data_IF_509577176875
#
_entry.id   IF_509577176875
#
_cell.length_a   1.000
_cell.length_b   1.000
_cell.length_c   1.000
_cell.angle_alpha   90.00
_cell.angle_beta   90.00
_cell.angle_gamma   90.00
#
_symmetry.space_group_name_H-M   'P 1'
#
loop_
_entity.id
_entity.type
_entity.pdbx_description
1 polymer ?
#
# COMPACT_ATOMS: atom_id res chain seq x y z
N UNK A 1 10.54 -2.71 -15.67
CA UNK A 1 9.59 -1.54 -15.57
C UNK A 1 8.98 -1.77 -16.77
N UNK A 2 7.56 -1.49 -16.69
CA UNK A 2 6.41 -1.26 -17.93
C UNK A 2 6.28 0.15 -18.41
N UNK A 3 5.74 -0.11 -19.62
CA UNK A 3 5.53 1.63 -19.67
C UNK A 3 4.00 2.38 -18.94
N UNK A 4 3.59 1.11 -18.28
CA UNK A 4 2.10 1.04 -17.27
C UNK A 4 2.35 1.04 -15.90
N UNK A 5 3.32 0.49 -15.33
CA UNK A 5 3.45 1.21 -14.21
C UNK A 5 4.14 2.30 -14.22
N UNK A 6 5.08 2.74 -15.43
CA UNK A 6 5.47 4.10 -15.20
C UNK A 6 4.38 5.15 -15.35
N UNK A 7 3.03 5.32 -16.30
CA UNK A 7 2.67 6.07 -16.60
C UNK A 7 1.45 6.05 -15.92
N UNK A 8 1.46 5.13 -14.53
CA UNK A 8 0.52 4.75 -13.95
C UNK A 8 0.94 5.62 -12.48
N UNK A 9 2.32 5.56 -12.54
CA UNK A 9 3.31 6.25 -11.25
C UNK A 9 2.67 7.53 -11.20
N UNK A 10 3.09 7.87 -12.92
CA UNK A 10 3.04 9.45 -12.89
C UNK A 10 1.98 10.21 -12.61
N UNK A 11 1.23 9.60 -13.19
CA UNK A 11 -0.24 10.04 -13.05
C UNK A 11 -0.63 9.90 -11.36
N UNK A 12 -0.72 9.14 -10.85
CA UNK A 12 -0.90 9.31 -9.11
C UNK A 12 -0.13 10.25 -8.75
N UNK A 13 1.29 10.67 -9.24
CA UNK A 13 1.96 11.37 -8.12
C UNK A 13 1.62 12.90 -8.85
N UNK A 14 1.15 13.04 -9.80
CA UNK A 14 -0.01 14.64 -10.59
C UNK A 14 -1.01 14.73 -9.57
N UNK A 15 -2.00 13.64 -9.53
CA UNK A 15 -2.77 13.92 -8.82
C UNK A 15 -2.78 14.69 -7.05
N UNK A 16 -1.67 13.35 -6.63
CA UNK A 16 -0.78 13.42 -5.46
C UNK A 16 -0.93 15.25 -5.41
N UNK A 17 0.17 15.86 -6.03
CA UNK A 17 0.27 16.91 -6.57
C UNK A 17 -0.92 17.79 -6.10
N UNK A 18 -1.95 17.94 -7.03
CA UNK A 18 -3.03 18.46 -7.10
C UNK A 18 -3.51 18.63 -5.98
N UNK A 19 -3.83 17.75 -5.30
CA UNK A 19 -4.56 17.63 -3.56
C UNK A 19 -3.63 18.36 -2.84
N UNK A 20 -2.24 18.02 -2.76
CA UNK A 20 -1.26 19.07 -1.96
C UNK A 20 -1.25 20.48 -2.33
N UNK A 21 -1.33 20.74 -3.40
CA UNK A 21 -1.47 22.70 -3.86
C UNK A 21 -2.95 23.05 -3.21
N UNK A 22 -4.09 21.82 -3.49
CA UNK A 22 -5.11 22.80 -2.77
C UNK A 22 -5.10 22.76 -1.52
N UNK A 23 -4.41 22.24 -0.81
CA UNK A 23 -3.69 21.67 1.17
C UNK A 23 -3.32 22.94 1.10
N UNK A 24 -2.33 23.16 0.09
CA UNK A 24 -1.53 24.45 0.63
C UNK A 24 -2.17 25.87 0.29
N UNK A 25 -2.55 25.97 -0.58
CA UNK A 25 -3.85 26.99 -0.91
C UNK A 25 -4.85 27.27 0.49
N UNK A 26 -5.75 25.99 0.54
CA UNK A 26 -6.59 26.42 2.07
C UNK A 26 -5.63 26.98 3.18
N UNK A 27 -4.23 26.16 3.38
CA UNK A 27 -3.76 26.77 4.73
C UNK A 27 -2.97 27.98 4.35
N UNK A 28 -2.97 28.49 3.16
CA UNK A 28 -2.62 29.60 3.10
C UNK A 28 -3.22 30.61 3.70
N UNK A 29 -4.63 30.51 3.17
CA UNK A 29 -5.87 31.35 3.74
C UNK A 29 -6.16 31.41 5.11
N UNK A 30 -6.22 30.37 5.85
CA UNK A 30 -6.23 30.12 7.00
C UNK A 30 -5.16 30.76 8.08
N UNK A 31 -4.14 30.72 7.31
CA UNK A 31 -3.03 31.81 8.09
C UNK A 31 -1.97 30.42 8.69
N UNK A 32 -1.99 29.43 8.18
CA UNK A 32 -1.15 28.78 8.47
C UNK A 32 -0.08 28.68 7.76
N UNK A 33 1.12 29.23 7.19
CA UNK A 33 1.54 29.37 6.18
C UNK A 33 2.20 28.41 6.06
N UNK A 34 3.38 27.77 7.77
CA UNK A 34 4.33 26.80 7.72
C UNK A 34 3.48 25.20 6.73
N UNK A 35 2.81 25.43 7.17
CA UNK A 35 1.74 23.97 6.81
C UNK A 35 1.58 24.50 5.19
N UNK A 36 1.31 25.36 4.49
CA UNK A 36 1.34 25.97 3.35
C UNK A 36 2.43 25.81 2.37
N UNK A 37 3.65 26.27 3.04
CA UNK A 37 5.12 26.44 2.35
C UNK A 37 5.23 24.76 2.35
N UNK A 38 5.14 23.90 3.33
CA UNK A 38 5.32 21.99 3.28
C UNK A 38 4.65 21.75 2.34
N UNK A 39 3.26 21.54 2.14
CA UNK A 39 2.27 21.43 0.91
C UNK A 39 2.82 21.51 -0.52
N UNK A 40 3.09 23.00 0.20
CA UNK A 40 3.42 23.73 -1.49
C UNK A 40 4.97 22.95 -2.53
N UNK A 41 5.95 22.87 -1.50
CA UNK A 41 7.13 22.35 -0.95
C UNK A 41 7.28 21.15 -1.85
N UNK A 42 6.40 20.13 -0.96
CA UNK A 42 5.86 18.63 -1.24
C UNK A 42 5.11 18.38 -2.91
N UNK A 43 4.07 19.09 -2.75
CA UNK A 43 3.91 18.91 -4.56
C UNK A 43 4.59 19.48 -5.48
N UNK A 44 5.82 20.09 -5.07
CA UNK A 44 6.79 20.37 -6.49
C UNK A 44 7.46 19.02 -6.25
N UNK A 45 8.24 18.06 -5.23
CA UNK A 45 8.33 16.89 -5.65
C UNK A 45 7.64 15.60 -6.11
N UNK A 46 6.51 16.01 -5.39
CA UNK A 46 5.66 15.44 -6.56
C UNK A 46 5.75 15.02 -7.89
N UNK A 47 5.69 16.61 -8.38
CA UNK A 47 5.30 16.87 -9.58
C UNK A 47 7.13 16.49 -10.45
N UNK A 48 8.47 16.60 -9.57
CA UNK A 48 9.71 16.17 -10.21
C UNK A 48 9.40 14.88 -10.64
N UNK A 49 9.06 14.13 -9.37
CA UNK A 49 9.04 12.88 -9.45
C UNK A 49 7.91 11.84 -10.77
N UNK A 50 7.18 12.63 -10.69
CA UNK A 50 6.02 12.41 -11.96
C UNK A 50 6.67 12.67 -13.02
N UNK A 51 7.20 13.12 -13.19
CA UNK A 51 8.18 13.87 -14.65
C UNK A 51 9.38 12.65 -14.55
N UNK A 52 10.20 12.02 -13.94
CA UNK A 52 10.96 10.96 -13.54
C UNK A 52 10.32 9.59 -13.86
N UNK A 53 9.16 9.58 -13.49
CA UNK A 53 8.15 8.34 -13.91
C UNK A 53 7.72 7.99 -15.14
N UNK A 54 7.43 9.43 -15.85
CA UNK A 54 6.52 9.45 -17.65
C UNK A 54 8.35 8.85 -17.94
N UNK A 55 9.23 9.35 -18.04
CA UNK A 55 10.81 9.57 -18.42
C UNK A 55 10.97 7.86 -19.12
N UNK A 56 11.05 7.79 -17.59
CA UNK A 56 11.53 5.83 -17.67
C UNK A 56 10.21 5.35 -18.54
N UNK A 57 8.81 5.91 -18.77
CA UNK A 57 7.73 5.04 -19.26
C UNK A 57 8.23 5.42 -20.98
N UNK A 58 8.44 6.10 -21.13
CA UNK A 58 9.21 6.60 -22.66
C UNK A 58 10.15 6.06 -23.26
N UNK A 59 10.96 5.67 -22.02
CA UNK A 59 12.40 4.73 -22.24
C UNK A 59 12.23 3.11 -22.58
N UNK A 60 11.23 3.11 -21.76
CA UNK A 60 11.37 1.29 -21.46
C UNK A 60 10.07 1.17 -22.27
N UNK A 61 9.13 2.41 -23.21
CA UNK A 61 7.81 1.86 -23.75
C UNK A 61 8.38 0.51 -25.04
N UNK A 62 9.47 0.64 -25.85
CA UNK A 62 9.77 -0.01 -26.84
C UNK A 62 8.68 0.16 -28.34
N UNK A 63 7.76 0.97 -28.08
CA UNK A 63 6.66 1.29 -29.27
C UNK A 63 5.62 0.50 -28.31
N UNK A 64 5.48 -0.47 -27.32
CA UNK A 64 4.25 -0.93 -26.62
C UNK A 64 3.05 0.15 -26.76
N UNK A 65 1.96 0.10 -26.85
CA UNK A 65 0.86 1.15 -26.88
C UNK A 65 -0.19 0.53 -26.11
N UNK A 66 -0.38 0.79 -24.53
CA UNK A 66 -1.72 0.48 -23.56
C UNK A 66 -2.58 0.83 -24.58
N UNK A 67 -3.80 0.05 -24.61
CA UNK A 67 -4.91 0.24 -24.87
C UNK A 67 -5.58 1.20 -23.70
N UNK A 68 -6.40 2.20 -24.00
CA UNK A 68 -7.04 3.04 -22.73
C UNK A 68 -8.19 1.94 -22.51
N UNK A 69 -9.02 1.47 -23.39
CA UNK A 69 -10.16 0.36 -22.87
C UNK A 69 -9.31 -0.77 -22.16
N UNK A 70 -7.99 -1.47 -22.23
CA UNK A 70 -8.14 -2.19 -21.34
C UNK A 70 -7.72 -1.42 -20.11
N UNK A 71 -7.34 -0.29 -19.63
CA UNK A 71 -6.97 0.06 -18.09
C UNK A 71 -8.03 0.66 -17.79
N UNK A 72 -9.40 1.32 -18.84
CA UNK A 72 -10.71 1.64 -18.09
C UNK A 72 -11.06 0.28 -17.67
N UNK A 73 -11.15 -0.92 -18.16
CA UNK A 73 -11.76 -1.90 -17.69
C UNK A 73 -11.68 -2.78 -16.37
N UNK A 74 -9.68 -2.24 -16.35
CA UNK A 74 -9.15 -3.11 -15.30
C UNK A 74 -9.60 -2.11 -13.66
N UNK A 75 -9.53 -0.62 -14.41
CA UNK A 75 -10.38 0.50 -13.51
C UNK A 75 -11.47 0.28 -12.70
N UNK A 76 -12.04 -0.33 -13.65
CA UNK A 76 -13.82 -0.69 -13.25
C UNK A 76 -13.19 -1.59 -12.11
N UNK A 77 -13.04 -2.98 -12.47
CA UNK A 77 -12.69 -4.17 -11.59
C UNK A 77 -11.90 -3.68 -10.58
N UNK A 78 -11.08 -3.36 -10.12
CA UNK A 78 -10.43 -2.50 -9.08
C UNK A 78 -11.13 -1.70 -8.23
N UNK A 79 -12.22 -1.05 -8.80
CA UNK A 79 -12.74 -0.48 -8.11
C UNK A 79 -14.34 -1.34 -7.12
N UNK A 80 -14.70 -1.74 -8.45
CA UNK A 80 -15.95 -2.50 -7.57
C UNK A 80 -15.17 -3.84 -6.85
N UNK A 81 -14.02 -4.48 -7.23
CA UNK A 81 -13.73 -5.17 -6.03
C UNK A 81 -13.40 -4.21 -4.75
N UNK A 82 -12.71 -3.26 -4.86
CA UNK A 82 -12.29 -2.36 -3.57
C UNK A 82 -13.91 -2.12 -2.77
N UNK A 83 -14.55 -1.36 -3.32
CA UNK A 83 -15.99 -1.35 -3.43
C UNK A 83 -16.82 -2.18 -2.19
N UNK A 84 -16.66 -3.23 -2.51
CA UNK A 84 -17.05 -5.06 -1.56
C UNK A 84 -16.50 -4.70 -0.43
N UNK A 85 -14.94 -4.46 -0.14
CA UNK A 85 -14.58 -5.04 0.70
C UNK A 85 -15.41 -3.67 1.97
N UNK A 86 -14.90 -2.69 1.19
CA UNK A 86 -15.00 -1.23 2.23
C UNK A 86 -16.39 -1.29 2.80
N UNK A 87 -17.64 -1.62 1.61
CA UNK A 87 -18.90 -1.51 1.83
C UNK A 87 -18.98 -2.85 3.20
N UNK A 88 -18.19 -3.75 3.12
CA UNK A 88 -18.07 -4.80 4.18
C UNK A 88 -17.95 -4.11 5.30
N UNK A 89 -16.61 -3.16 5.08
CA UNK A 89 -15.84 -3.03 6.87
C UNK A 89 -16.72 -1.78 7.56
N UNK A 90 -17.66 -0.75 6.22
CA UNK A 90 -18.23 0.15 6.63
C UNK A 90 -19.39 -0.58 7.16
N UNK A 91 -20.15 -1.48 7.01
CA UNK A 91 -21.07 -2.23 7.58
C UNK A 91 -20.76 -2.15 9.43
N UNK A 92 -19.61 -2.81 9.53
CA UNK A 92 -19.20 -3.39 10.64
C UNK A 92 -18.74 -2.22 11.76
N UNK A 93 -18.00 -1.07 11.35
CA UNK A 93 -17.28 -0.52 12.05
C UNK A 93 -18.20 1.12 11.76
N UNK A 94 -19.02 1.38 10.98
CA UNK A 94 -19.40 2.75 11.05
C UNK A 94 -19.21 3.27 9.98
N UNK A 95 -19.23 4.31 9.01
CA UNK A 95 -18.94 5.21 8.16
C UNK A 95 -17.77 6.30 8.82
N UNK A 96 -18.37 6.72 9.77
CA UNK A 96 -17.42 8.02 10.81
C UNK A 96 -16.27 7.82 10.98
N UNK A 97 -15.83 6.11 11.28
CA UNK A 97 -14.50 5.69 11.49
C UNK A 97 -13.52 5.33 10.09
N UNK A 98 -14.01 5.55 8.92
CA UNK A 98 -13.49 5.44 7.87
C UNK A 98 -13.43 5.69 6.80
N UNK A 99 -14.04 7.19 7.15
CA UNK A 99 -14.41 8.30 6.15
C UNK A 99 -13.19 8.37 5.06
N UNK A 100 -11.74 8.22 5.59
CA UNK A 100 -10.24 8.63 4.90
C UNK A 100 -11.02 7.35 4.16
N UNK A 101 -11.21 6.00 3.77
CA UNK A 101 -11.35 4.92 3.18
C UNK A 101 -12.42 5.24 1.95
N UNK A 102 -13.84 5.70 2.30
CA UNK A 102 -14.92 6.48 1.32
C UNK A 102 -14.36 7.31 0.99
N UNK A 103 -13.58 8.43 1.18
CA UNK A 103 -13.44 9.28 0.73
C UNK A 103 -12.31 8.93 -0.48
N UNK A 104 -10.82 8.25 -0.27
CA UNK A 104 -10.48 7.72 -1.52
C UNK A 104 -11.10 6.87 -2.35
N UNK A 105 -11.92 5.67 -1.65
CA UNK A 105 -12.67 5.34 -3.29
C UNK A 105 -13.47 6.28 -3.89
N UNK A 106 -14.12 7.48 -3.14
CA UNK A 106 -14.95 8.13 -4.04
C UNK A 106 -13.63 8.69 -5.29
N UNK A 107 -12.46 9.44 -4.45
CA UNK A 107 -11.68 10.10 -5.46
C UNK A 107 -10.64 9.25 -6.55
N UNK A 108 -10.93 7.75 -6.56
CA UNK A 108 -11.13 6.81 -7.29
C UNK A 108 -12.24 6.68 -8.49
N UNK A 109 -13.21 6.60 -8.19
CA UNK A 109 -14.52 6.89 -9.15
C UNK A 109 -14.25 8.14 -9.83
N UNK A 110 -14.37 9.41 -8.95
CA UNK A 110 -14.20 10.58 -9.57
C UNK A 110 -13.14 11.05 -10.58
N UNK A 111 -11.72 10.00 -10.75
CA UNK A 111 -10.26 9.53 -11.62
C UNK A 111 -10.76 8.69 -12.55
N UNK A 112 -12.15 7.78 -12.25
CA UNK A 112 -12.58 6.77 -13.41
C UNK A 112 -13.35 7.33 -14.39
N UNK A 113 -14.30 9.01 -13.81
CA UNK A 113 -15.07 9.39 -14.73
C UNK A 113 -14.39 10.41 -15.18
N UNK A 114 -13.37 11.10 -14.79
CA UNK A 114 -12.17 11.87 -15.44
C UNK A 114 -11.62 11.59 -16.57
N UNK A 115 -11.58 10.03 -16.59
CA UNK A 115 -10.71 9.11 -17.39
C UNK A 115 -9.19 8.51 -17.08
N UNK A 116 -8.59 9.07 -15.89
CA UNK A 116 -7.79 9.10 -15.32
C UNK A 116 -7.80 7.43 -14.26
N UNK A 117 -7.50 6.64 -15.32
CA UNK A 117 -8.00 5.24 -15.56
C UNK A 117 -6.60 4.63 -14.06
N UNK A 118 -5.19 5.08 -15.10
CA UNK A 118 -4.13 4.25 -13.60
C UNK A 118 -4.42 5.26 -12.11
N UNK A 119 -4.91 6.47 -12.29
CA UNK A 119 -5.07 6.74 -10.87
C UNK A 119 -5.88 6.35 -10.05
N UNK A 120 -7.48 5.95 -10.78
CA UNK A 120 -8.59 5.16 -10.55
C UNK A 120 -7.95 3.61 -9.44
N UNK A 121 -7.12 3.03 -10.40
CA UNK A 121 -6.24 1.32 -9.98
C UNK A 121 -6.01 1.98 -8.78
N UNK A 122 -5.05 2.91 -8.52
CA UNK A 122 -4.05 2.72 -7.71
C UNK A 122 -5.08 3.70 -6.42
N UNK A 123 -5.46 4.78 -6.47
CA UNK A 123 -6.99 4.94 -5.56
C UNK A 123 -7.92 3.99 -4.64
N UNK A 124 -8.31 3.03 -5.82
CA UNK A 124 -9.00 1.93 -5.51
C UNK A 124 -8.21 -0.02 -4.51
N UNK A 125 -6.96 0.30 -5.10
CA UNK A 125 -5.51 -0.42 -4.71
C UNK A 125 -5.70 0.31 -3.14
N UNK A 126 -5.57 1.07 -2.99
CA UNK A 126 -5.11 1.59 -1.75
C UNK A 126 -6.03 1.79 -0.41
N UNK A 127 -7.44 1.52 -1.08
CA UNK A 127 -8.29 1.93 -0.38
C UNK A 127 -8.93 0.11 -0.04
N UNK A 128 -8.78 -0.62 -0.65
CA UNK A 128 -8.68 -1.66 -0.47
C UNK A 128 -7.75 -2.53 0.61
N UNK A 129 -6.26 -2.07 0.15
CA UNK A 129 -5.26 -2.52 1.67
C UNK A 129 -5.21 -2.18 2.00
N UNK A 130 -5.77 -0.82 2.66
CA UNK A 130 -6.36 -0.48 3.77
C UNK A 130 -7.35 -1.05 4.55
N UNK A 131 -7.97 -1.35 4.16
CA UNK A 131 -9.27 -1.56 4.44
C UNK A 131 -9.20 -3.30 5.19
N UNK A 132 -8.05 -4.11 3.94
CA UNK A 132 -7.66 -5.18 4.33
C UNK A 132 -7.07 -5.75 5.79
N UNK A 133 -6.06 -4.53 5.79
CA UNK A 133 -5.25 -4.25 7.07
C UNK A 133 -6.04 -3.98 8.44
N UNK A 134 -6.99 -3.13 8.03
CA UNK A 134 -7.72 -3.14 9.40
C UNK A 134 -8.40 -4.12 9.46
N UNK A 135 -9.20 -4.96 8.61
CA UNK A 135 -9.66 -6.16 9.45
C UNK A 135 -8.36 -7.04 9.60
N UNK A 136 -7.58 -7.11 9.11
CA UNK A 136 -6.21 -8.22 9.57
C UNK A 136 -6.15 -8.06 11.04
N UNK A 137 -5.62 -6.59 11.51
CA UNK A 137 -5.53 -5.95 12.65
C UNK A 137 -6.06 -5.98 13.90
N UNK A 138 -7.38 -6.27 13.77
CA UNK A 138 -8.86 -6.11 14.12
C UNK A 138 -8.50 -7.02 15.33
N UNK A 139 -8.63 -6.25 16.99
CA UNK A 139 -8.73 -6.72 18.28
C UNK A 139 -6.92 -7.36 18.62
N UNK A 140 -6.25 -7.42 17.50
CA UNK A 140 -4.77 -7.83 17.67
C UNK A 140 -3.89 -6.78 18.48
N UNK A 141 -3.87 -6.81 19.68
CA UNK A 141 -3.06 -6.03 20.88
C UNK A 141 -1.42 -6.95 20.84
N UNK A 142 -1.65 -8.28 20.04
CA UNK A 142 -0.28 -8.54 20.94
C UNK A 142 0.54 -8.53 19.01
N UNK A 143 1.94 -8.02 19.74
CA UNK A 143 2.87 -7.83 18.72
C UNK A 143 3.41 -9.13 18.02
N UNK A 144 3.32 -10.47 18.65
CA UNK A 144 4.21 -11.44 18.47
C UNK A 144 3.51 -11.98 17.24
N UNK A 145 2.05 -11.91 17.41
CA UNK A 145 0.74 -12.46 16.56
C UNK A 145 0.58 -11.75 15.07
N UNK A 146 0.90 -10.45 15.26
CA UNK A 146 1.22 -9.30 14.30
C UNK A 146 2.30 -9.65 13.29
N UNK A 147 3.13 -10.00 14.13
CA UNK A 147 4.53 -10.25 13.52
C UNK A 147 4.69 -11.68 12.30
N UNK A 148 3.65 -12.53 12.89
CA UNK A 148 3.14 -13.36 11.91
C UNK A 148 2.33 -13.30 10.92
N UNK A 149 1.76 -12.76 11.01
CA UNK A 149 0.58 -11.53 10.28
C UNK A 149 1.59 -10.90 8.95
N UNK A 150 2.83 -10.31 9.55
CA UNK A 150 3.81 -9.22 8.73
C UNK A 150 4.77 -10.47 7.79
N UNK A 151 4.86 -11.52 8.41
CA UNK A 151 5.79 -12.54 7.65
C UNK A 151 5.11 -13.04 6.60
N UNK A 152 3.65 -13.54 6.91
CA UNK A 152 3.28 -14.16 5.86
C UNK A 152 2.91 -13.41 4.16
N UNK A 153 3.00 -11.83 4.65
CA UNK A 153 2.65 -10.67 3.61
C UNK A 153 3.79 -10.32 3.50
N UNK A 154 5.03 -10.50 3.90
CA UNK A 154 6.29 -10.32 3.08
C UNK A 154 7.14 -11.61 2.48
N UNK A 155 6.39 -12.73 2.75
CA UNK A 155 6.50 -14.10 1.82
C UNK A 155 5.60 -13.55 0.77
N UNK A 156 4.13 -13.28 0.53
CA UNK A 156 3.71 -12.78 -0.40
C UNK A 156 3.75 -12.03 -1.50
N UNK A 157 4.27 -10.61 -0.89
CA UNK A 157 5.03 -9.68 -1.56
C UNK A 157 6.30 -10.00 -2.42
N UNK A 158 6.90 -11.18 -1.30
CA UNK A 158 8.11 -11.82 -2.31
C UNK A 158 8.06 -12.82 -3.60
N UNK A 159 6.81 -13.57 -3.00
CA UNK A 159 6.62 -14.37 -4.48
C UNK A 159 5.96 -13.27 -5.81
N UNK A 160 5.06 -12.77 -5.45
CA UNK A 160 4.80 -12.30 -6.18
C UNK A 160 5.55 -11.05 -7.01
N UNK A 161 6.35 -10.24 -6.49
CA UNK A 161 7.48 -9.75 -7.11
C UNK A 161 8.54 -11.20 -8.10
N UNK A 162 9.09 -11.88 -7.60
CA UNK A 162 9.48 -13.28 -7.86
C UNK A 162 8.45 -13.69 -9.83
N UNK A 163 7.51 -13.36 -9.18
CA UNK A 163 6.58 -13.89 -10.95
C UNK A 163 6.61 -12.55 -11.52
N UNK A 164 6.64 -11.69 -11.75
CA UNK A 164 6.77 -10.36 -12.40
C UNK A 164 8.24 -10.49 -12.58
N UNK A 165 8.87 -11.00 -12.01
CA UNK A 165 10.57 -11.05 -12.39
C UNK A 165 10.66 -12.09 -14.17
N UNK A 166 9.96 -13.21 -13.17
CA UNK A 166 9.92 -14.26 -14.35
C UNK A 166 9.48 -13.96 -15.43
N UNK A 167 8.32 -12.99 -15.71
CA UNK A 167 7.69 -12.85 -17.03
C UNK A 167 8.57 -11.23 -17.28
N UNK A 168 9.64 -11.48 -17.11
CA UNK A 168 10.52 -10.29 -17.51
C UNK A 168 10.19 -8.64 -17.22
N UNK A 169 9.42 -8.66 -16.15
CA UNK A 169 8.66 -7.45 -15.83
C UNK A 169 9.65 -7.34 -14.43
N UNK A 170 10.61 -6.46 -14.34
CA UNK A 170 11.03 -5.79 -13.49
C UNK A 170 10.32 -4.48 -12.25
N UNK A 171 9.54 -4.99 -10.93
CA UNK A 171 8.77 -4.07 -10.79
C UNK A 171 9.59 -2.99 -9.67
N UNK A 172 9.81 -2.34 -10.00
CA UNK A 172 10.38 -1.23 -9.27
C UNK A 172 10.06 -0.21 -8.32
N UNK A 173 8.45 -0.19 -8.85
CA UNK A 173 7.65 0.23 -7.19
C UNK A 173 7.61 -0.63 -6.32
N UNK A 174 7.25 -2.37 -6.51
CA UNK A 174 6.89 -3.36 -5.95
C UNK A 174 8.44 -3.30 -5.27
N UNK A 175 9.42 -3.31 -5.76
CA UNK A 175 10.89 -3.51 -4.62
C UNK A 175 10.48 -2.45 -4.16
N UNK A 176 10.93 -1.16 -4.55
CA UNK A 176 10.94 0.39 -3.56
C UNK A 176 9.90 -0.06 -2.41
N UNK A 177 8.34 -0.17 -2.34
CA UNK A 177 7.84 -0.86 -0.96
C UNK A 177 8.26 -2.16 -0.43
N UNK A 178 9.14 -2.78 -1.09
CA UNK A 178 9.01 -4.22 -0.06
C UNK A 178 10.07 -3.69 0.82
N UNK A 179 11.31 -2.91 0.19
CA UNK A 179 12.37 -2.27 1.24
C UNK A 179 12.06 -1.51 1.99
N UNK A 180 10.74 -0.61 1.70
CA UNK A 180 10.13 0.53 2.36
C UNK A 180 9.77 -0.15 3.62
N UNK A 181 8.72 -0.81 3.56
CA UNK A 181 8.46 -2.46 4.74
C UNK A 181 9.25 -2.93 5.55
N UNK A 182 10.31 -3.29 5.42
CA UNK A 182 11.49 -3.73 5.88
C UNK A 182 12.41 -2.93 7.14
N UNK A 183 11.94 -1.63 6.60
CA UNK A 183 12.47 -0.36 7.52
C UNK A 183 11.64 0.26 8.62
N UNK A 184 10.38 -0.08 8.55
CA UNK A 184 9.45 -0.12 9.62
C UNK A 184 9.39 -1.62 10.45
N UNK A 185 9.55 -2.65 9.83
CA UNK A 185 9.60 -3.90 10.49
C UNK A 185 10.76 -3.47 11.09
N UNK A 186 11.96 -3.37 11.03
CA UNK A 186 13.06 -3.25 11.48
C UNK A 186 13.04 -2.43 13.14
N UNK A 187 11.81 -1.22 13.14
CA UNK A 187 11.43 -0.54 14.60
C UNK A 187 10.96 -1.37 15.22
N UNK A 188 9.89 -1.85 15.11
CA UNK A 188 9.10 -2.77 16.01
C UNK A 188 8.28 -1.83 16.46
N UNK A 189 7.45 -2.47 17.43
CA UNK A 189 6.10 -1.93 17.78
C UNK A 189 4.99 -1.87 16.85
N UNK A 190 3.50 -2.03 17.63
CA UNK A 190 2.31 -1.83 16.39
C UNK A 190 2.42 -1.16 15.71
N UNK A 191 2.10 0.11 15.55
CA UNK A 191 2.24 1.00 14.48
C UNK A 191 2.89 0.32 13.56
N UNK A 192 4.21 0.71 13.53
CA UNK A 192 5.35 0.09 12.64
C UNK A 192 5.02 -1.24 11.86
N UNK A 193 4.61 -2.23 12.69
CA UNK A 193 4.67 -3.45 11.99
C UNK A 193 2.87 -3.08 11.39
N UNK A 194 1.84 -2.56 11.51
CA UNK A 194 0.74 -2.04 10.93
C UNK A 194 1.03 -1.69 9.48
N UNK A 195 2.31 -0.42 9.90
CA UNK A 195 2.65 0.06 8.53
C UNK A 195 3.56 -0.58 7.38
N UNK A 196 4.42 -1.54 7.86
CA UNK A 196 4.96 -2.45 7.47
C UNK A 196 4.22 -3.59 6.78
N UNK A 197 3.09 -4.09 7.55
CA UNK A 197 1.90 -4.87 6.48
C UNK A 197 1.41 -3.83 5.27
N UNK A 198 0.77 -2.98 5.30
CA UNK A 198 0.86 -2.08 4.10
C UNK A 198 1.43 -2.09 3.29
N UNK A 199 3.00 -1.52 3.67
CA UNK A 199 3.60 -1.70 2.05
C UNK A 199 3.97 -3.05 2.01
N UNK A 200 4.23 -4.30 2.79
CA UNK A 200 4.52 -5.30 2.24
C UNK A 200 2.79 -5.40 1.29
N UNK A 201 2.07 -5.07 1.31
CA UNK A 201 0.59 -5.54 0.54
C UNK A 201 0.66 -4.32 -0.69
N UNK A 202 1.13 -3.38 -0.35
CA UNK A 202 1.36 -2.80 -2.00
C UNK A 202 2.47 -3.16 -2.93
N UNK A 203 3.91 -3.92 -2.04
CA UNK A 203 4.82 -4.43 -2.87
C UNK A 203 4.09 -5.56 -3.45
N UNK A 204 3.27 -6.57 -2.91
CA UNK A 204 2.51 -7.26 -3.51
C UNK A 204 1.52 -6.92 -5.04
N UNK A 205 0.54 -5.85 -4.33
CA UNK A 205 -0.22 -5.75 -5.28
C UNK A 205 -0.16 -4.82 -6.71
N UNK A 206 0.99 -4.12 -6.63
CA UNK A 206 2.09 -3.15 -7.29
C UNK A 206 2.44 -4.18 -8.20
N UNK A 207 3.06 -5.52 -8.01
CA UNK A 207 4.14 -5.80 -9.10
C UNK A 207 3.12 -7.04 -9.78
N UNK A 208 1.69 -7.29 -9.33
CA UNK A 208 0.80 -8.18 -10.09
C UNK A 208 -0.27 -7.28 -10.87
N UNK A 209 -0.76 -6.31 -10.63
CA UNK A 209 -1.59 -5.43 -11.27
C UNK A 209 -1.04 -5.27 -12.42
N UNK A 210 -0.22 -5.51 -13.07
CA UNK A 210 -0.02 -4.66 -14.60
C UNK A 210 0.80 -6.54 -15.29
N UNK A 211 0.86 -7.37 -14.48
CA UNK A 211 0.86 -8.66 -15.03
C UNK A 211 -0.54 -9.17 -16.36
N UNK A 212 0.01 -9.06 -17.61
CA UNK A 212 -0.68 -8.99 -18.74
C UNK A 212 -1.66 -9.58 -18.49
N UNK A 213 -3.12 -8.98 -18.27
CA UNK A 213 -4.72 -9.52 -18.29
C UNK A 213 -4.92 -11.03 -17.72
N UNK A 214 -3.83 -11.12 -16.32
CA UNK A 214 -4.65 -12.69 -15.41
C UNK A 214 -5.35 -11.68 -14.73
N UNK A 215 -7.07 -11.97 -14.55
CA UNK A 215 -7.81 -11.59 -13.52
C UNK A 215 -7.00 -11.31 -12.61
N UNK A 216 -7.92 -10.80 -11.45
CA UNK A 216 -7.68 -10.49 -10.34
C UNK A 216 -7.42 -11.39 -9.43
N UNK A 217 -6.48 -11.14 -8.39
CA UNK A 217 -6.53 -12.25 -7.08
C UNK A 217 -8.26 -12.54 -7.26
N UNK A 218 -8.89 -13.74 -7.21
CA UNK A 218 -10.22 -14.16 -7.11
C UNK A 218 -10.21 -14.30 -5.46
N UNK A 219 -10.87 -13.17 -4.63
CA UNK A 219 -11.15 -13.75 -3.59
C UNK A 219 -10.43 -15.29 -3.06
N UNK A 220 -9.55 -15.44 -2.28
CA UNK A 220 -9.30 -16.24 -1.59
C UNK A 220 -9.93 -16.68 -0.37
N UNK A 221 -11.31 -17.51 -0.71
CA UNK A 221 -11.98 -17.79 0.70
C UNK A 221 -10.57 -18.36 1.45
N UNK A 222 -9.86 -17.85 2.19
CA UNK A 222 -9.25 -18.75 3.73
C UNK A 222 -10.62 -19.46 4.10
N UNK A 223 -10.29 -20.58 4.34
CA UNK A 223 -11.23 -21.30 5.19
C UNK A 223 -11.52 -20.30 6.11
N UNK A 224 -13.31 -20.11 6.62
CA UNK A 224 -13.57 -19.58 7.88
C UNK A 224 -13.35 -20.96 8.87
N UNK A 225 -12.57 -20.54 9.92
CA UNK A 225 -12.47 -21.11 10.91
C UNK A 225 -13.33 -20.99 11.96
N UNK A 226 -14.53 -22.54 11.53
CA UNK A 226 -15.62 -22.17 12.44
C UNK A 226 -15.48 -22.51 13.70
N UNK A 227 -15.99 -20.74 14.40
CA UNK A 227 -16.73 -20.86 15.84
C UNK A 227 -17.26 -21.88 16.40
N UNK A 228 -16.11 -22.88 16.79
CA UNK A 228 -16.75 -23.68 18.17
C UNK A 228 -16.15 -23.38 19.12
N UNK A 229 -16.93 -22.71 19.97
CA UNK A 229 -16.19 -23.20 21.70
C UNK A 229 -16.47 -24.55 21.74
N UNK A 230 -15.56 -25.01 23.17
CA UNK A 230 -16.19 -25.80 24.23
C UNK A 230 -15.78 -25.43 25.45
N UNK A 231 -16.68 -24.97 26.97
CA UNK A 231 -16.21 -24.97 27.91
C UNK A 231 -14.93 -25.57 28.23
N UNK A 232 -14.24 -25.52 29.05
CA UNK A 232 -13.63 -25.68 30.42
C UNK A 232 -13.37 -27.14 30.25
N UNK A 233 -12.13 -27.56 30.73
CA UNK A 233 -11.68 -28.50 32.44
C UNK A 233 -10.16 -28.46 31.93
N UNK A 234 -9.54 -28.30 33.22
CA UNK A 234 -8.32 -27.84 33.62
C UNK A 234 -7.38 -29.48 33.25
N UNK A 235 -6.25 -29.25 33.33
CA UNK A 235 -5.07 -29.63 34.15
C UNK A 235 -3.68 -29.30 33.48
N UNK A 236 -2.73 -28.78 34.46
CA UNK A 236 -1.51 -28.20 34.66
C UNK A 236 -0.52 -29.51 34.98
N UNK A 237 0.56 -29.56 34.91
CA UNK A 237 1.77 -28.95 33.57
C UNK A 237 2.70 -30.49 33.95
N UNK A 238 3.62 -30.48 32.93
CA UNK A 238 5.25 -30.78 33.55
C UNK A 238 6.16 -30.73 32.20
N UNK A 239 6.95 -29.70 31.79
CA UNK A 239 8.48 -30.25 31.38
C UNK A 239 9.17 -31.22 30.59
N UNK A 240 10.23 -30.77 30.05
CA UNK A 240 11.49 -30.59 30.22
C UNK A 240 12.05 -30.02 29.21
N UNK A 241 13.89 -29.20 29.05
CA UNK A 241 14.76 -29.13 28.38
C UNK A 241 14.73 -28.93 26.86
N UNK A 242 15.96 -27.79 26.63
CA UNK A 242 16.32 -26.82 25.83
C UNK A 242 17.77 -27.99 25.56
N UNK A 243 18.93 -27.41 24.96
CA UNK A 243 19.32 -26.54 24.13
C UNK A 243 19.82 -26.54 22.42
N UNK A 244 19.96 -25.93 21.64
CA UNK A 244 20.70 -25.88 20.87
C UNK A 244 21.00 -24.29 20.22
N UNK A 245 22.17 -23.32 20.83
CA UNK A 245 22.61 -21.90 20.30
C UNK A 245 23.41 -22.24 17.94
N UNK A 246 23.32 -21.49 17.54
CA UNK A 246 23.91 -20.59 16.82
C UNK A 246 24.31 -19.40 16.44
N UNK A 247 24.90 -18.85 16.63
CA UNK A 247 25.52 -17.60 16.22
C UNK A 247 25.83 -17.17 14.70
N UNK A 248 25.66 -16.05 13.84
CA UNK A 248 26.32 -15.07 13.50
C UNK A 248 26.37 -13.92 13.48
N UNK A 249 27.92 -13.29 13.03
CA UNK A 249 28.01 -12.20 13.26
C UNK A 249 28.08 -11.36 11.50
N UNK A 250 27.57 -10.07 11.67
CA UNK A 250 28.12 -9.28 10.60
C UNK A 250 27.71 -7.86 10.38
N UNK A 251 28.69 -7.36 10.06
CA UNK A 251 29.13 -5.56 10.11
C UNK A 251 28.37 -5.56 8.92
N UNK A 252 27.94 -3.83 9.02
CA UNK A 252 27.15 -3.16 8.18
C UNK A 252 27.68 -2.44 6.38
N UNK A 253 26.34 -2.27 6.12
CA UNK A 253 27.09 -2.07 4.68
C UNK A 253 25.72 -0.74 4.42
N UNK A 254 26.74 0.75 3.91
CA UNK A 254 25.93 1.87 3.77
C UNK A 254 24.50 1.83 2.61
N UNK A 255 23.76 2.15 3.12
CA UNK A 255 22.17 2.28 2.87
C UNK A 255 22.06 3.65 2.10
N UNK A 256 22.58 4.10 0.86
CA UNK A 256 22.33 4.98 0.21
C UNK A 256 20.67 5.49 -0.25
N UNK A 257 19.94 6.44 0.21
CA UNK A 257 18.74 7.30 -0.20
C UNK A 257 17.77 6.30 -0.70
N UNK A 258 17.00 6.20 0.22
CA UNK A 258 15.63 5.58 -0.28
C UNK A 258 14.33 6.46 0.16
N UNK A 259 14.88 8.24 0.22
CA UNK A 259 13.94 9.45 0.79
C UNK A 259 13.01 9.13 -0.02
N UNK A 260 12.17 8.89 -0.35
CA UNK A 260 10.87 9.52 -1.37
C UNK A 260 9.40 8.78 -1.60
N UNK A 261 9.14 8.30 -0.43
CA UNK A 261 8.06 7.42 -0.54
C UNK A 261 7.30 8.18 0.81
N UNK A 262 8.17 8.75 1.63
CA UNK A 262 7.41 9.45 2.76
C UNK A 262 6.14 10.09 3.14
N UNK A 263 5.68 10.49 1.97
CA UNK A 263 4.70 11.45 1.67
C UNK A 263 3.13 10.88 2.63
N UNK A 264 2.95 9.84 2.36
CA UNK A 264 1.47 9.13 2.58
C UNK A 264 1.22 9.31 4.00
N UNK A 265 2.31 9.03 5.05
CA UNK A 265 2.24 8.81 6.50
C UNK A 265 2.50 10.05 7.60
N UNK A 266 3.60 10.43 7.11
CA UNK A 266 4.06 11.40 8.08
C UNK A 266 3.11 12.88 7.94
N UNK A 267 2.20 13.47 7.06
CA UNK A 267 1.05 14.27 6.83
C UNK A 267 0.30 14.11 7.43
N UNK A 268 -0.04 13.06 8.57
CA UNK A 268 -1.04 12.86 9.35
C UNK A 268 -1.02 12.47 10.79
N UNK A 269 0.32 12.25 11.14
CA UNK A 269 0.80 11.86 12.34
C UNK A 269 1.37 13.59 13.49
N UNK A 270 2.08 14.49 11.88
CA UNK A 270 2.36 15.68 12.50
C UNK A 270 1.14 16.60 12.48
N UNK A 271 0.14 16.77 12.12
CA UNK A 271 -1.10 17.66 12.32
C UNK A 271 -1.99 17.55 13.46
N UNK A 272 -1.40 17.16 14.71
CA UNK A 272 -2.62 16.78 15.53
C UNK A 272 -1.70 16.64 17.25
N UNK A 273 -1.12 18.03 17.18
CA UNK A 273 -0.30 18.17 18.71
C UNK A 273 -0.39 19.56 18.20
N UNK A 274 -2.01 20.20 18.89
CA UNK A 274 -2.19 21.83 19.53
C UNK A 274 -3.55 21.65 19.18
#
# INVERSE_FOLDING_TARGET
ITMLQAVAASEERVEQAKSLLKDAWSSYYAGNYWDAISNAAFAYERIQTARFWASLGERYAKGEIIERDNLKDTAREYLDNSRLIITYITSMFGEANLQDLVNLMNEGEEYYQDGKYSAAIFSAMEARIRAEIILDTLGIDNETVLMDKLQRMKEDAKVAIAIAQKEGIYPLLSLAYYEFAQSYEKQGGLENIQTAMVFYQYAKETSTVFLSTTTPPKITEEPLIPLTTPLTNQTVPQNTTSPVQQETNGYPIPLIAGTLVIGLLLGFIAGRKT
#
